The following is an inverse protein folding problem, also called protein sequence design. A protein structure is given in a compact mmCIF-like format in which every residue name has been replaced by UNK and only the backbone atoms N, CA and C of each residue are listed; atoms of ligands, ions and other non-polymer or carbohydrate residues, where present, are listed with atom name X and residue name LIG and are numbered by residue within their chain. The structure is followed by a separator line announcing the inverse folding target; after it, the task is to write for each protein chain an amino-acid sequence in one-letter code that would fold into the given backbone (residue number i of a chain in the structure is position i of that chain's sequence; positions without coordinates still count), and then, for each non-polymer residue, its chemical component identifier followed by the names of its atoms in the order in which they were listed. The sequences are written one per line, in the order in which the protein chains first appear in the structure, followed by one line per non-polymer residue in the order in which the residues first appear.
data_IF_320103965881
#
_entry.id   IF_320103965881
#
_cell.length_a   1.000
_cell.length_b   1.000
_cell.length_c   1.000
_cell.angle_alpha   90.00
_cell.angle_beta   90.00
_cell.angle_gamma   90.00
#
_symmetry.space_group_name_H-M   'P 1'
#
loop_
_entity.id
_entity.type
_entity.pdbx_description
1 polymer ?
#
# COMPACT_ATOMS: atom_id res chain seq x y z
N UNK A 1 5.57 3.25 -19.61
CA UNK A 1 4.89 4.05 -18.25
C UNK A 1 3.76 2.99 -17.42
N UNK A 2 2.42 2.82 -18.97
CA UNK A 2 1.70 2.13 -18.16
C UNK A 2 1.55 1.11 -17.41
N UNK A 3 2.61 0.06 -17.86
CA UNK A 3 2.96 -1.14 -17.47
C UNK A 3 3.52 -0.98 -15.92
N UNK A 4 4.51 -0.51 -15.71
CA UNK A 4 5.07 -0.44 -14.44
C UNK A 4 3.46 0.65 -13.09
N UNK A 5 2.96 1.38 -13.85
CA UNK A 5 1.52 1.66 -12.85
C UNK A 5 0.66 0.70 -12.83
N UNK A 6 0.32 -0.20 -13.44
CA UNK A 6 -0.36 -1.11 -13.51
C UNK A 6 -0.11 -2.45 -12.58
N UNK A 7 1.41 -2.33 -12.94
CA UNK A 7 2.07 -3.15 -11.68
C UNK A 7 1.99 -3.01 -10.69
N UNK A 8 2.16 -1.63 -10.07
CA UNK A 8 2.13 -1.31 -8.29
C UNK A 8 0.67 -0.64 -8.31
N UNK A 9 -0.01 -0.71 -8.68
CA UNK A 9 -1.84 -0.70 -9.03
C UNK A 9 -2.05 -2.15 -8.26
N UNK A 10 -1.34 -3.01 -8.51
CA UNK A 10 -1.67 -4.40 -8.13
C UNK A 10 -1.11 -4.91 -6.73
N UNK A 11 -0.32 -4.49 -6.83
CA UNK A 11 0.17 -4.34 -5.26
C UNK A 11 -0.21 -3.45 -3.99
N UNK A 12 -0.66 -2.33 -4.76
CA UNK A 12 -2.01 -1.65 -3.95
C UNK A 12 -2.95 -2.21 -3.68
N UNK A 13 -3.91 -3.06 -4.21
CA UNK A 13 -4.90 -3.45 -4.42
C UNK A 13 -4.86 -4.90 -3.46
N UNK A 14 -3.60 -5.93 -3.44
CA UNK A 14 -3.15 -6.80 -2.70
C UNK A 14 -3.10 -6.47 -1.02
N UNK A 15 -2.22 -5.60 -0.95
CA UNK A 15 -2.23 -4.98 0.34
C UNK A 15 -3.29 -4.45 0.94
N UNK A 16 -4.55 -3.86 0.48
CA UNK A 16 -5.93 -3.76 1.14
C UNK A 16 -6.73 -4.93 1.29
N UNK A 17 -6.40 -5.97 0.46
CA UNK A 17 -6.88 -7.41 0.44
C UNK A 17 -6.65 -7.94 1.72
N UNK A 18 -4.75 -8.47 2.07
CA UNK A 18 -4.73 -8.45 3.56
C UNK A 18 -5.18 -7.84 4.85
N UNK A 19 -5.44 -6.50 4.59
CA UNK A 19 -5.53 -6.11 5.51
C UNK A 19 -7.19 -6.56 5.83
N UNK A 20 -7.97 -6.38 4.39
CA UNK A 20 -9.44 -7.22 5.14
C UNK A 20 -9.16 -8.46 6.00
N UNK A 21 -8.64 -9.17 5.26
CA UNK A 21 -8.15 -10.56 6.10
C UNK A 21 -7.91 -10.63 7.65
N UNK A 22 -7.45 -9.63 7.96
CA UNK A 22 -7.20 -9.03 9.67
C UNK A 22 -8.57 -8.42 10.48
N UNK A 23 -9.40 -7.92 9.95
CA UNK A 23 -10.65 -7.67 10.29
C UNK A 23 -11.75 -8.54 9.92
N UNK A 24 -11.87 -9.78 9.23
CA UNK A 24 -13.33 -10.17 9.08
C UNK A 24 -13.82 -10.82 10.40
N UNK A 25 -15.37 -10.63 9.63
CA UNK A 25 -16.25 -11.38 10.87
C UNK A 25 -16.60 -10.02 12.01
N UNK A 26 -15.88 -8.94 12.01
CA UNK A 26 -16.44 -8.13 12.65
C UNK A 26 -16.57 -6.39 12.57
N UNK A 27 -15.98 -6.29 11.02
CA UNK A 27 -16.12 -5.04 10.27
C UNK A 27 -17.71 -4.16 9.97
N UNK A 28 -17.58 -3.11 10.02
CA UNK A 28 -18.67 -1.90 9.53
C UNK A 28 -18.52 -1.80 7.99
N UNK A 29 -18.99 -1.58 7.18
CA UNK A 29 -18.56 -2.14 5.25
C UNK A 29 -18.63 -0.06 5.46
N UNK A 30 -19.41 0.41 6.40
CA UNK A 30 -19.22 2.05 5.91
C UNK A 30 -18.45 2.46 6.06
N UNK A 31 -17.22 2.62 7.30
CA UNK A 31 -16.27 2.39 7.96
C UNK A 31 -15.44 2.04 6.97
N UNK A 32 -15.40 0.69 6.63
CA UNK A 32 -14.60 0.27 5.54
C UNK A 32 -14.30 0.96 4.42
N UNK A 33 -15.32 1.26 3.73
CA UNK A 33 -15.22 2.29 2.32
C UNK A 33 -14.70 3.60 2.51
N UNK A 34 -14.50 4.09 3.66
CA UNK A 34 -13.77 5.56 4.18
C UNK A 34 -12.79 4.92 4.55
N UNK A 35 -12.06 3.61 5.68
CA UNK A 35 -10.84 3.66 5.46
C UNK A 35 -9.90 3.14 4.55
N UNK A 36 -10.47 2.42 3.82
CA UNK A 36 -9.49 2.12 2.15
C UNK A 36 -8.72 3.15 1.58
N UNK A 37 -9.36 4.07 1.30
CA UNK A 37 -8.77 5.46 0.64
C UNK A 37 -7.85 6.11 1.69
N UNK A 38 -8.30 6.36 2.13
CA UNK A 38 -7.58 7.16 3.45
C UNK A 38 -6.39 6.24 3.95
N UNK A 39 -6.15 5.18 3.87
CA UNK A 39 -5.29 3.61 4.22
C UNK A 39 -3.97 4.56 3.36
N UNK A 40 -4.74 3.59 1.64
CA UNK A 40 -3.94 4.16 0.69
C UNK A 40 -3.48 5.35 0.50
N UNK A 41 -4.00 6.40 0.70
CA UNK A 41 -3.48 7.91 0.68
C UNK A 41 -2.01 8.41 1.72
N UNK A 42 -2.73 7.90 2.37
CA UNK A 42 -1.59 8.43 4.20
C UNK A 42 -0.82 7.24 4.90
N UNK A 43 -0.92 5.71 4.06
CA UNK A 43 0.31 5.12 4.63
C UNK A 43 0.80 4.22 3.39
N UNK A 44 -0.11 4.00 2.47
CA UNK A 44 0.46 2.80 1.56
C UNK A 44 1.46 3.76 -0.07
N UNK A 45 0.95 4.93 0.31
CA UNK A 45 1.68 5.53 -0.80
C UNK A 45 2.54 6.22 -0.56
N UNK A 46 2.32 6.75 1.05
CA UNK A 46 3.86 7.40 1.78
C UNK A 46 4.61 6.75 1.73
N UNK A 47 4.48 4.82 2.33
CA UNK A 47 5.40 3.76 2.74
C UNK A 47 6.28 3.71 0.76
N UNK A 48 5.32 3.56 0.32
CA UNK A 48 6.16 2.94 -0.98
C UNK A 48 6.85 4.09 -1.96
N UNK A 49 6.50 5.25 -1.60
CA UNK A 49 7.08 6.19 -2.21
C UNK A 49 8.55 6.72 -1.55
N UNK A 50 8.69 5.94 -0.41
CA UNK A 50 9.66 6.17 0.76
C UNK A 50 10.81 5.13 0.23
N UNK A 51 10.41 4.19 -0.13
CA UNK A 51 11.10 2.91 -0.78
C UNK A 51 11.48 2.85 -2.26
N UNK A 52 10.29 3.05 -2.86
CA UNK A 52 10.51 2.64 -4.31
C UNK A 52 10.71 3.93 -5.35
N UNK A 53 10.23 4.96 -4.33
CA UNK A 53 9.49 6.72 -5.44
C UNK A 53 10.84 7.26 -5.22
N UNK A 54 11.97 6.89 -4.39
CA UNK A 54 13.16 8.00 -4.31
C UNK A 54 12.74 8.68 -3.00
N UNK A 55 12.05 8.62 -1.85
CA UNK A 55 12.03 9.19 -0.85
C UNK A 55 12.62 8.54 0.15
N UNK A 56 13.06 8.87 1.62
CA UNK A 56 13.91 8.90 2.41
C UNK A 56 14.67 7.53 3.09
N UNK A 57 13.66 6.19 2.72
CA UNK A 57 13.86 4.97 3.03
C UNK A 57 14.95 4.71 1.90
N UNK A 58 14.60 5.16 0.27
CA UNK A 58 15.64 4.99 -0.48
C UNK A 58 17.14 5.37 -0.24
N UNK A 59 17.03 6.96 0.13
CA UNK A 59 18.12 7.30 -0.08
C UNK A 59 19.08 6.74 1.78
N UNK A 60 19.06 5.89 2.61
CA UNK A 60 19.29 5.83 3.48
C UNK A 60 19.44 4.17 2.97
N UNK A 61 19.44 3.46 1.56
CA UNK A 61 20.16 2.26 1.01
C UNK A 61 19.48 1.46 1.81
N UNK A 62 17.83 1.24 2.03
CA UNK A 62 17.35 0.54 2.61
C UNK A 62 16.55 -0.53 0.63
N UNK A 63 16.66 -1.46 0.87
CA UNK A 63 16.35 -2.38 -0.28
C UNK A 63 15.60 -2.98 0.47
N UNK A 64 14.07 -3.27 -0.34
CA UNK A 64 12.67 -3.72 -0.92
C UNK A 64 12.53 -4.05 -1.99
N UNK A 65 12.86 -5.67 -2.47
CA UNK A 65 12.68 -5.74 -3.91
C UNK A 65 11.05 -6.15 -3.96
N UNK A 66 10.28 -6.62 -3.22
CA UNK A 66 8.78 -7.47 -3.38
C UNK A 66 7.77 -6.92 -2.74
N UNK A 67 8.20 -5.61 -1.70
CA UNK A 67 7.00 -5.22 -0.51
C UNK A 67 7.25 -5.71 0.75
N UNK A 68 7.83 -6.20 0.82
CA UNK A 68 8.10 -6.99 2.39
C UNK A 68 7.91 -6.30 3.74
N UNK A 69 8.28 -4.92 3.65
CA UNK A 69 7.76 -4.17 4.76
C UNK A 69 6.73 -3.47 4.75
#
# INVERSE_FOLDING_TARGET
MATMVWFQCVFAAITVILLVGSMLGRMNFKAWMMFVPLWLTFSYTVGAFSLWGGGFLFHWGVMDYSGGY
#
